data_IF_276159817947
#
_entry.id   IF_276159817947
#
_cell.length_a   1.000
_cell.length_b   1.000
_cell.length_c   1.000
_cell.angle_alpha   90.00
_cell.angle_beta   90.00
_cell.angle_gamma   90.00
#
_symmetry.space_group_name_H-M   'P 1'
#
loop_
_entity.id
_entity.type
_entity.pdbx_description
1 polymer ?
#
# COMPACT_ATOMS: atom_id res chain seq x y z
N UNK A 1 -11.32 14.27 -5.49
CA UNK A 1 -10.87 13.34 -4.73
C UNK A 1 -9.97 12.62 -5.63
N UNK A 2 -8.94 12.13 -5.51
CA UNK A 2 -8.05 11.13 -6.19
C UNK A 2 -6.98 10.61 -5.49
N UNK A 3 -7.23 8.91 -6.00
CA UNK A 3 -6.58 7.91 -5.35
C UNK A 3 -5.11 7.93 -5.67
N UNK A 4 -3.65 7.68 -5.67
CA UNK A 4 -3.01 7.13 -6.17
C UNK A 4 -2.54 5.58 -5.82
N UNK A 5 -2.19 4.79 -6.92
CA UNK A 5 -1.12 3.69 -6.16
C UNK A 5 0.28 4.01 -6.78
N UNK A 6 1.51 4.10 -5.76
CA UNK A 6 2.65 4.08 -6.00
C UNK A 6 3.41 2.80 -5.73
N UNK A 7 4.46 2.70 -6.12
CA UNK A 7 5.77 1.74 -5.66
C UNK A 7 7.25 2.29 -6.12
N UNK A 8 7.86 1.45 -5.10
CA UNK A 8 9.37 1.92 -5.54
C UNK A 8 10.06 0.75 -5.32
N UNK A 9 11.28 0.29 -5.90
CA UNK A 9 12.03 -1.04 -5.51
C UNK A 9 12.66 -0.49 -4.49
N UNK A 10 13.25 -1.59 -3.71
CA UNK A 10 13.47 -1.89 -2.51
C UNK A 10 15.30 -1.64 -2.12
N UNK A 11 15.51 -1.40 -1.19
CA UNK A 11 16.79 -0.90 -1.14
C UNK A 11 18.12 -2.14 -1.64
N UNK A 12 19.15 -1.88 -2.48
CA UNK A 12 19.74 -2.71 -2.40
C UNK A 12 19.85 -4.07 -3.71
N UNK A 13 20.39 -4.97 -3.25
CA UNK A 13 20.03 -6.15 -4.03
C UNK A 13 18.63 -6.85 -4.59
N UNK A 14 18.11 -6.58 -3.24
CA UNK A 14 16.35 -6.90 -3.23
C UNK A 14 15.62 -5.98 -4.74
N UNK A 15 15.84 -4.92 -4.34
CA UNK A 15 15.42 -3.76 -5.68
C UNK A 15 15.37 -4.04 -7.05
N UNK A 16 16.65 -5.54 -7.20
CA UNK A 16 16.37 -6.13 -8.74
C UNK A 16 14.68 -6.97 -9.17
N UNK A 17 14.45 -7.42 -7.87
CA UNK A 17 13.32 -8.25 -7.43
C UNK A 17 11.77 -8.01 -6.89
N UNK A 18 11.90 -6.97 -6.37
CA UNK A 18 10.88 -6.50 -5.36
C UNK A 18 10.81 -5.36 -5.13
N UNK A 19 9.64 -5.12 -5.46
CA UNK A 19 8.85 -3.27 -4.65
C UNK A 19 7.81 -2.97 -3.82
N UNK A 20 7.87 -2.19 -3.34
CA UNK A 20 7.25 -2.10 -2.11
C UNK A 20 5.92 -0.92 -2.90
N UNK A 21 4.56 -1.47 -2.65
CA UNK A 21 3.56 -0.25 -2.95
C UNK A 21 2.79 0.01 -1.91
N UNK A 22 2.42 1.02 -2.18
CA UNK A 22 1.68 2.18 -0.96
C UNK A 22 0.70 3.06 -1.62
N UNK A 23 -0.74 3.53 -1.04
CA UNK A 23 -1.85 4.60 -1.54
C UNK A 23 -1.25 6.14 -1.08
N UNK A 24 -1.44 6.38 -1.86
CA UNK A 24 -1.67 8.30 -1.66
C UNK A 24 -3.35 8.86 -1.98
N UNK A 25 -3.70 9.26 -0.87
CA UNK A 25 -4.92 9.76 -0.88
C UNK A 25 -5.25 11.06 -1.02
N UNK A 26 -5.81 11.76 -2.04
CA UNK A 26 -6.24 13.48 -2.26
C UNK A 26 -7.91 13.71 -2.17
N UNK A 27 -7.78 14.61 -0.60
CA UNK A 27 -9.27 14.45 -0.57
C UNK A 27 -9.45 16.01 0.05
N UNK A 28 -9.89 17.03 -0.70
CA UNK A 28 -10.28 18.11 -0.07
C UNK A 28 -9.34 18.70 0.43
N UNK A 29 -7.96 18.60 -0.15
CA UNK A 29 -6.75 19.29 0.70
C UNK A 29 -6.07 18.80 1.50
N UNK A 30 -6.60 17.60 1.99
CA UNK A 30 -5.44 16.89 3.13
C UNK A 30 -4.99 15.43 1.73
N UNK A 31 -3.52 15.28 2.41
CA UNK A 31 -3.22 13.86 2.01
C UNK A 31 -2.75 13.16 2.74
N UNK A 32 -3.42 12.05 2.47
CA UNK A 32 -2.93 10.70 3.50
C UNK A 32 -2.45 9.58 2.36
N UNK A 33 -1.16 9.21 3.23
CA UNK A 33 -0.25 7.72 2.58
C UNK A 33 -0.72 6.87 3.56
N UNK A 34 -1.33 5.32 2.90
CA UNK A 34 -1.73 4.34 3.77
C UNK A 34 -0.19 3.69 2.88
N UNK A 35 0.01 2.53 3.87
CA UNK A 35 1.34 1.42 3.74
C UNK A 35 0.80 0.16 4.73
N UNK A 36 1.96 -1.05 4.62
CA UNK A 36 2.26 -1.76 5.50
C UNK A 36 3.78 -1.73 5.23
N UNK A 37 4.13 -1.72 7.07
CA UNK A 37 5.21 -2.10 7.31
C UNK A 37 6.05 -3.03 8.42
N UNK A 38 7.48 -3.60 7.80
CA UNK A 38 7.75 -4.67 8.65
C UNK A 38 7.75 -4.22 10.36
N UNK A 39 8.04 -2.89 10.98
CA UNK A 39 7.68 -2.76 12.18
C UNK A 39 6.12 -2.37 12.57
N UNK A 40 5.89 -2.76 13.63
CA UNK A 40 4.39 -2.45 14.26
C UNK A 40 4.68 -0.91 14.76
N UNK A 41 3.68 -0.19 14.68
CA UNK A 41 3.24 0.53 15.25
C UNK A 41 4.10 1.63 15.60
N UNK A 42 5.17 1.80 14.12
CA UNK A 42 6.12 2.94 14.12
C UNK A 42 5.96 3.81 13.87
N UNK A 43 4.35 4.80 14.03
CA UNK A 43 4.26 5.62 13.94
C UNK A 43 3.43 6.44 12.97
N UNK A 44 2.58 7.67 13.06
CA UNK A 44 1.36 8.21 12.15
C UNK A 44 0.07 7.09 12.70
N UNK A 45 -0.87 6.75 12.34
CA UNK A 45 -1.97 6.37 12.42
C UNK A 45 -1.93 4.72 12.48
N UNK A 46 -1.56 4.05 13.23
CA UNK A 46 -1.13 2.52 13.23
C UNK A 46 -1.79 1.77 13.58
N UNK A 47 -2.42 0.57 12.66
CA UNK A 47 -2.94 -0.61 13.61
C UNK A 47 -1.90 -1.64 12.98
N UNK A 48 -1.05 -1.86 14.27
CA UNK A 48 0.10 -2.56 13.70
C UNK A 48 0.90 -2.83 12.80
N UNK A 49 0.60 -3.32 11.83
CA UNK A 49 1.79 -3.27 10.68
C UNK A 49 1.17 -2.61 9.74
N UNK A 50 -0.43 -2.14 9.84
CA UNK A 50 -0.82 -1.08 8.76
C UNK A 50 -0.78 0.43 9.39
N UNK A 51 -0.09 1.33 8.45
CA UNK A 51 0.30 2.65 8.69
C UNK A 51 -0.67 3.67 7.77
N UNK A 52 -1.11 4.91 8.53
CA UNK A 52 -1.48 5.74 8.22
C UNK A 52 -0.34 7.15 7.92
N UNK A 53 -0.15 7.55 7.29
CA UNK A 53 1.26 8.58 7.37
C UNK A 53 2.38 8.34 8.32
N UNK A 54 2.63 7.12 8.09
CA UNK A 54 4.17 7.15 8.80
C UNK A 54 5.33 7.92 7.99
N UNK A 55 5.33 7.76 6.31
CA UNK A 55 6.20 8.68 5.78
C UNK A 55 5.29 9.80 5.19
N UNK A 56 6.00 10.72 4.59
CA UNK A 56 5.57 11.74 4.11
C UNK A 56 4.96 11.58 2.38
N UNK A 57 3.92 11.30 1.96
CA UNK A 57 3.38 11.15 0.40
C UNK A 57 3.87 11.24 -0.69
N UNK A 58 5.63 12.17 -0.43
CA UNK A 58 6.52 12.24 -1.34
C UNK A 58 7.64 11.25 -1.43
N UNK A 59 7.79 10.54 0.04
CA UNK A 59 8.78 10.13 0.65
C UNK A 59 9.04 8.61 -0.15
N UNK A 60 10.05 8.13 -0.76
CA UNK A 60 10.57 6.93 -1.25
C UNK A 60 10.76 5.94 -0.20
N UNK A 61 10.84 4.96 -0.18
CA UNK A 61 11.47 3.44 0.49
C UNK A 61 12.85 3.39 0.66
N UNK A 62 13.81 3.83 -0.51
CA UNK A 62 15.53 4.00 -0.40
C UNK A 62 15.81 2.82 -1.42
N UNK A 63 15.45 2.62 -2.27
CA UNK A 63 15.33 1.67 -3.39
C UNK A 63 15.55 2.68 -4.78
N UNK A 64 15.04 3.63 -4.81
CA UNK A 64 14.76 4.33 -5.66
C UNK A 64 13.28 5.35 -6.07
N UNK A 65 13.57 6.14 -7.16
CA UNK A 65 12.15 7.05 -7.48
C UNK A 65 10.85 6.48 -7.18
N UNK A 66 10.02 7.41 -6.71
CA UNK A 66 8.60 6.56 -6.52
C UNK A 66 8.27 6.35 -7.56
N UNK A 67 7.58 5.23 -8.31
CA UNK A 67 6.41 5.69 -9.99
C UNK A 67 5.00 5.26 -9.26
N UNK A 68 4.52 6.31 -10.11
CA UNK A 68 2.68 5.70 -10.90
C UNK A 68 2.82 4.82 -11.13
N UNK A 69 1.59 3.61 -10.40
CA UNK A 69 1.18 2.38 -10.93
C UNK A 69 0.05 2.64 -11.66
N UNK A 70 -1.33 3.61 -10.79
CA UNK A 70 -2.19 3.99 -11.29
C UNK A 70 -2.61 5.74 -10.73
N UNK A 71 -3.61 5.90 -11.18
CA UNK A 71 -4.45 7.11 -10.50
C UNK A 71 -6.02 6.48 -10.81
N UNK A 72 -6.93 7.03 -9.89
CA UNK A 72 -7.90 6.78 -9.84
C UNK A 72 -8.76 7.89 -9.27
N UNK A 73 -9.73 8.46 -9.54
CA UNK A 73 -10.73 9.34 -9.46
C UNK A 73 -12.50 9.48 -9.26
N UNK A 74 -13.27 10.24 -8.99
CA UNK A 74 -14.90 9.93 -8.96
C UNK A 74 -15.24 8.83 -7.68
N UNK A 75 -15.76 7.79 -8.46
CA UNK A 75 -16.51 6.16 -7.39
C UNK A 75 -15.37 5.50 -7.34
N UNK A 76 -14.28 5.30 -8.16
CA UNK A 76 -13.16 4.35 -7.92
C UNK A 76 -12.44 4.57 -7.08
N UNK A 77 -12.08 6.29 -6.50
CA UNK A 77 -11.45 6.67 -5.88
C UNK A 77 -11.95 6.63 -4.14
N UNK A 78 -13.54 6.93 -4.34
CA UNK A 78 -14.39 6.64 -3.15
C UNK A 78 -13.77 5.54 -2.86
N UNK A 79 -14.75 4.42 -3.40
CA UNK A 79 -14.27 3.21 -2.87
C UNK A 79 -13.04 2.74 -2.39
N UNK A 80 -12.03 3.22 -2.91
CA UNK A 80 -10.74 2.98 -2.10
C UNK A 80 -10.16 3.91 -1.19
N UNK A 81 -10.92 5.00 -1.06
CA UNK A 81 -10.51 5.81 0.36
C UNK A 81 -11.28 5.13 1.54
N UNK A 82 -12.34 4.60 1.43
CA UNK A 82 -13.74 3.61 1.98
C UNK A 82 -13.33 2.70 2.65
N UNK A 83 -12.34 1.88 1.75
CA UNK A 83 -11.36 0.40 2.25
C UNK A 83 -9.91 0.73 3.16
N UNK A 84 -9.60 1.39 2.63
CA UNK A 84 -8.25 2.66 3.45
C UNK A 84 -8.47 2.82 4.61
N UNK A 85 -9.80 3.47 5.10
CA UNK A 85 -10.34 4.05 6.19
C UNK A 85 -10.61 3.26 6.91
N UNK A 86 -11.34 1.78 6.74
CA UNK A 86 -11.65 0.39 7.41
C UNK A 86 -10.54 -0.18 7.47
N UNK A 87 -9.10 -0.05 7.12
CA UNK A 87 -8.03 -0.32 6.89
C UNK A 87 -7.90 -1.59 8.67
N UNK A 88 -8.67 -1.39 9.59
CA UNK A 88 -8.68 -1.81 11.10
C UNK A 88 -9.81 -3.39 10.30
N UNK A 89 -10.04 -3.50 9.28
CA UNK A 89 -10.70 -4.95 8.84
C UNK A 89 -9.77 -6.00 8.27
N UNK A 90 -8.23 -5.30 7.43
CA UNK A 90 -7.74 -6.19 7.10
C UNK A 90 -7.01 -7.01 7.91
N UNK A 91 -7.10 -8.33 7.78
CA UNK A 91 -6.78 -9.43 8.26
C UNK A 91 -5.38 -9.81 8.40
N UNK A 92 -4.23 -9.15 8.47
CA UNK A 92 -3.14 -9.30 8.38
C UNK A 92 -2.81 -7.78 9.12
N UNK A 93 -3.46 -7.01 10.05
CA UNK A 93 -2.78 -5.93 10.86
C UNK A 93 -1.99 -6.00 11.66
N UNK A 94 -1.91 -7.60 12.13
CA UNK A 94 -0.70 -8.10 13.12
C UNK A 94 0.28 -9.33 12.68
N UNK A 95 0.66 -9.49 11.63
CA UNK A 95 1.17 -10.13 11.11
C UNK A 95 2.08 -9.44 9.95
N UNK A 96 3.23 -9.77 9.49
CA UNK A 96 4.25 -9.80 8.66
C UNK A 96 5.23 -10.70 7.90
N UNK A 97 5.45 -10.76 6.62
CA UNK A 97 6.11 -11.59 6.71
C UNK A 97 6.85 -11.02 5.04
N UNK A 98 8.28 -10.90 5.31
CA UNK A 98 8.47 -10.38 3.88
C UNK A 98 8.57 -11.23 2.87
N UNK A 99 8.70 -12.58 2.73
CA UNK A 99 7.91 -13.49 1.55
C UNK A 99 7.49 -15.01 2.17
N UNK A 100 6.50 -15.13 1.56
CA UNK A 100 5.70 -14.85 0.10
C UNK A 100 4.83 -13.69 0.80
N UNK A 101 4.60 -13.11 1.93
CA UNK A 101 3.77 -12.51 2.57
C UNK A 101 3.38 -12.93 3.91
N UNK A 102 2.26 -12.33 4.50
CA UNK A 102 1.51 -11.07 4.20
C UNK A 102 2.32 -9.68 4.47
N UNK A 103 3.02 -8.82 3.40
CA UNK A 103 2.98 -7.82 3.04
C UNK A 103 2.97 -6.21 2.83
N UNK A 104 3.09 -5.35 2.32
CA UNK A 104 2.71 -4.52 1.49
C UNK A 104 2.27 -4.43 0.07
N UNK A 105 2.99 -5.29 -0.51
CA UNK A 105 2.06 -5.99 -2.27
C UNK A 105 0.70 -6.44 -1.45
N UNK A 106 0.37 -7.47 -0.31
CA UNK A 106 -0.08 -8.19 0.24
C UNK A 106 -1.60 -7.59 0.22
N UNK A 107 -1.09 -6.20 0.87
CA UNK A 107 -2.51 -5.05 1.81
C UNK A 107 -2.93 -4.35 0.30
N UNK A 108 -1.89 -4.07 -0.66
CA UNK A 108 -1.95 -3.18 -1.75
C UNK A 108 -3.36 -4.07 -2.73
N UNK A 109 -3.20 -5.14 -3.05
CA UNK A 109 -3.55 -6.17 -3.60
C UNK A 109 -5.22 -6.56 -2.70
N UNK A 110 -4.82 -6.47 -1.38
CA UNK A 110 -6.62 -6.52 -0.55
C UNK A 110 -6.79 -5.41 -0.84
N UNK A 111 -6.78 -4.02 -0.64
CA UNK A 111 -7.30 -3.28 -0.96
C UNK A 111 -7.66 -2.88 -2.31
N UNK A 112 -7.37 -3.02 -3.32
CA UNK A 112 -8.02 -3.20 -4.84
C UNK A 112 -8.97 -4.17 -5.22
N UNK A 113 -8.87 -5.33 -4.38
CA UNK A 113 -9.97 -6.39 -4.85
C UNK A 113 -10.93 -6.17 -3.54
N UNK A 114 -10.82 -5.94 -2.75
CA UNK A 114 -12.06 -5.16 -1.47
C UNK A 114 -12.71 -3.92 -2.08
N UNK A 115 -12.50 -2.81 -2.33
CA UNK A 115 -13.00 -1.90 -3.20
C UNK A 115 -13.07 -2.47 -4.94
N UNK A 116 -13.21 -3.10 -5.16
CA UNK A 116 -13.78 -3.92 -6.86
C UNK A 116 -13.19 -3.23 -7.79
N UNK A 117 -11.63 -3.08 -7.63
CA UNK A 117 -11.07 -1.99 -8.89
C UNK A 117 -10.42 -3.13 -9.36
N UNK A 118 -10.38 -3.54 -10.81
CA UNK A 118 -9.67 -4.07 -11.92
C UNK A 118 -8.07 -4.04 -12.12
N UNK A 119 -7.42 -3.81 -11.12
CA UNK A 119 -6.17 -3.42 -11.24
C UNK A 119 -4.86 -4.96 -10.96
N UNK A 120 -3.91 -4.91 -11.83
CA UNK A 120 -3.26 -6.17 -11.40
C UNK A 120 -1.65 -4.78 -10.97
N UNK A 121 -1.15 -5.66 -9.56
CA UNK A 121 0.16 -5.24 -9.44
C UNK A 121 1.31 -5.63 -9.98
N UNK A 122 2.33 -4.88 -10.52
CA UNK A 122 3.57 -5.68 -11.17
C UNK A 122 3.89 -7.10 -10.71
N UNK A 123 4.84 -7.31 -11.49
CA UNK A 123 5.67 -8.54 -11.44
C UNK A 123 6.37 -8.89 -11.02
N UNK A 124 7.14 -7.83 -9.90
CA UNK A 124 7.99 -7.49 -8.88
C UNK A 124 7.42 -7.37 -7.58
N UNK A 125 5.63 -7.13 -7.47
CA UNK A 125 5.36 -6.64 -6.46
C UNK A 125 5.31 -8.38 -5.70
N UNK A 126 6.06 -8.91 -5.02
CA UNK A 126 6.28 -10.19 -4.33
C UNK A 126 5.39 -10.07 -3.01
N UNK A 127 4.65 -11.40 -3.05
CA UNK A 127 3.63 -11.45 -1.76
C UNK A 127 1.82 -10.68 -2.55
N UNK A 128 1.67 -9.86 -3.68
CA UNK A 128 0.52 -9.80 -4.30
C UNK A 128 -0.79 -11.01 -4.28
N UNK A 129 -0.37 -12.09 -4.19
CA UNK A 129 -1.25 -13.07 -4.61
C UNK A 129 -0.86 -14.22 -2.80
N UNK A 130 -0.86 -13.47 -2.06
CA UNK A 130 -0.66 -13.88 -1.15
C UNK A 130 -1.97 -14.15 -0.67
N UNK A 131 -2.56 -15.45 -0.29
CA UNK A 131 -4.29 -15.63 0.20
C UNK A 131 -4.69 -14.67 1.30
N UNK A 132 -5.66 -14.31 0.91
CA UNK A 132 -6.38 -13.76 2.24
C UNK A 132 -7.71 -14.57 2.34
N UNK A 133 -7.48 -14.75 3.89
CA UNK A 133 -9.16 -15.46 3.86
C UNK A 133 -10.20 -14.42 4.29
#
# INVERSE_FOLDING_TARGET
MKVELRYASLPSILGLFASHYWFVVFDGGEVHRWEVWQTRDAGGRSIGHVHCDLKHPGAGVGGGPARLAAVWTGEEASRLKQVLESAATYPFCHRYSYWPGPNSNTFAAWVLRKAGIAHTLGRTALGKRFPVA
#
